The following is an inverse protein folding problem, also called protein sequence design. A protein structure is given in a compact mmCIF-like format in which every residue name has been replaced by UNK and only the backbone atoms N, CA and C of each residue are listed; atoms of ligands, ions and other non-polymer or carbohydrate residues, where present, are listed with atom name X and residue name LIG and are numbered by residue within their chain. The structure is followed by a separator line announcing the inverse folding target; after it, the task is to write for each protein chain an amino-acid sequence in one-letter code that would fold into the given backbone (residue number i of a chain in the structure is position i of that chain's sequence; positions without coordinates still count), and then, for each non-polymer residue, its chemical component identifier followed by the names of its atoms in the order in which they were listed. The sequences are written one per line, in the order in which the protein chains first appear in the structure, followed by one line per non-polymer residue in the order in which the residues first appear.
data_IF_768106525059
#
_entry.id   IF_768106525059
#
_cell.length_a   1.000
_cell.length_b   1.000
_cell.length_c   1.000
_cell.angle_alpha   90.00
_cell.angle_beta   90.00
_cell.angle_gamma   90.00
#
_symmetry.space_group_name_H-M   'P 1'
#
loop_
_entity.id
_entity.type
_entity.pdbx_description
1 polymer ?
#
# COMPACT_ATOMS: atom_id res chain seq x y z
N UNK A 1 2.12 21.94 -9.27
CA UNK A 1 2.32 21.78 -7.47
C UNK A 1 3.60 20.53 -8.30
N UNK A 2 4.39 20.60 -6.91
CA UNK A 2 5.07 19.24 -7.13
C UNK A 2 4.88 18.29 -7.03
N UNK A 3 4.56 17.37 -7.25
CA UNK A 3 3.65 16.04 -7.19
C UNK A 3 4.44 15.33 -6.21
N UNK A 4 3.99 15.26 -4.51
CA UNK A 4 4.89 14.56 -3.98
C UNK A 4 4.39 12.97 -3.60
N UNK A 5 4.77 12.18 -5.09
CA UNK A 5 4.32 11.02 -4.71
C UNK A 5 5.85 10.69 -5.03
N UNK A 6 6.20 9.14 -5.01
CA UNK A 6 7.52 8.76 -4.70
C UNK A 6 8.29 8.21 -6.91
N UNK A 7 9.41 7.74 -6.22
CA UNK A 7 10.01 8.12 -7.55
C UNK A 7 10.31 6.40 -7.55
N UNK A 8 10.73 6.30 -9.01
CA UNK A 8 11.22 4.67 -9.17
C UNK A 8 12.61 4.45 -8.60
N UNK A 9 14.02 5.89 -8.16
CA UNK A 9 14.97 5.51 -7.90
C UNK A 9 14.74 5.57 -6.47
N UNK A 10 13.50 6.11 -6.15
CA UNK A 10 13.13 6.19 -4.08
C UNK A 10 13.03 4.20 -4.15
N UNK A 11 12.41 3.58 -5.03
CA UNK A 11 11.34 2.65 -4.84
C UNK A 11 12.92 1.17 -5.10
N UNK A 12 13.45 1.51 -5.72
CA UNK A 12 14.51 0.62 -6.44
C UNK A 12 15.75 0.66 -5.28
N UNK A 13 15.35 1.61 -4.35
CA UNK A 13 16.42 1.27 -2.94
C UNK A 13 16.09 -0.10 -1.74
N UNK A 14 14.91 -0.35 -1.85
CA UNK A 14 14.54 -1.55 -1.17
C UNK A 14 14.20 -2.65 -1.99
N UNK A 15 15.10 -3.77 -1.64
CA UNK A 15 15.17 -5.39 -2.06
C UNK A 15 13.90 -5.73 -2.89
N UNK A 16 12.60 -5.87 -2.08
CA UNK A 16 11.62 -6.22 -2.91
C UNK A 16 11.27 -4.98 -4.52
N UNK A 17 11.89 -4.50 -4.44
CA UNK A 17 11.60 -3.51 -5.74
C UNK A 17 12.99 -3.61 -7.07
N UNK A 18 14.19 -3.91 -6.00
CA UNK A 18 15.39 -3.92 -6.59
C UNK A 18 15.85 -4.51 -7.98
N UNK A 19 14.98 -6.18 -7.55
CA UNK A 19 15.00 -7.29 -7.61
C UNK A 19 14.43 -7.50 -9.08
N UNK A 20 13.61 -6.59 -9.41
CA UNK A 20 12.61 -6.31 -10.30
C UNK A 20 12.65 -5.46 -11.70
N UNK A 21 13.33 -6.36 -12.55
CA UNK A 21 13.27 -5.62 -13.96
C UNK A 21 12.24 -4.77 -14.81
N UNK A 22 11.08 -4.97 -14.36
CA UNK A 22 10.09 -4.22 -14.72
C UNK A 22 9.84 -3.00 -14.27
N UNK A 23 10.74 -1.89 -15.09
CA UNK A 23 10.21 -0.46 -14.60
C UNK A 23 9.13 -0.12 -15.15
N UNK A 24 7.93 -0.75 -15.86
CA UNK A 24 6.63 -0.11 -16.74
C UNK A 24 6.14 -0.32 -15.03
N UNK A 25 5.84 -1.73 -14.98
CA UNK A 25 4.88 -2.30 -13.90
C UNK A 25 5.58 -1.29 -12.66
N UNK A 26 6.65 -0.96 -12.23
CA UNK A 26 6.45 -0.37 -10.89
C UNK A 26 6.74 1.15 -11.15
N UNK A 27 6.08 1.47 -12.51
CA UNK A 27 5.29 3.14 -12.28
C UNK A 27 4.55 3.26 -12.21
N UNK A 28 3.63 1.95 -12.96
CA UNK A 28 2.53 1.99 -12.69
C UNK A 28 1.67 1.63 -11.51
N UNK A 29 2.51 0.42 -10.56
CA UNK A 29 2.14 0.33 -8.85
C UNK A 29 2.22 1.88 -8.10
N UNK A 30 3.05 2.50 -8.88
CA UNK A 30 3.62 3.84 -8.37
C UNK A 30 2.25 4.65 -8.15
N UNK A 31 1.74 4.92 -9.50
CA UNK A 31 0.54 5.94 -9.93
C UNK A 31 -0.66 5.15 -9.31
N UNK A 32 -0.57 3.51 -9.47
CA UNK A 32 -2.12 3.37 -8.82
C UNK A 32 -2.37 3.70 -7.49
N UNK A 33 -1.15 3.13 -6.73
CA UNK A 33 -1.25 3.61 -5.33
C UNK A 33 -1.42 4.86 -5.01
N UNK A 34 -0.86 6.37 -5.63
CA UNK A 34 -1.17 7.73 -5.37
C UNK A 34 -2.60 7.86 -5.31
N UNK A 35 -3.55 7.12 -6.18
CA UNK A 35 -5.19 7.42 -6.06
C UNK A 35 -5.35 7.24 -4.75
N UNK A 36 -5.08 5.85 -4.35
CA UNK A 36 -5.47 5.83 -2.35
C UNK A 36 -4.46 6.82 -1.70
N UNK A 37 -3.62 7.02 -1.98
CA UNK A 37 -2.70 8.48 -1.00
C UNK A 37 -3.55 9.37 -0.89
N UNK A 38 -3.89 10.13 -2.08
CA UNK A 38 -4.72 11.12 -2.22
C UNK A 38 -6.15 11.04 -1.56
N UNK A 39 -7.14 10.01 -1.53
CA UNK A 39 -8.04 10.09 -1.20
C UNK A 39 -7.82 9.62 0.18
N UNK A 40 -7.24 9.25 1.12
CA UNK A 40 -6.50 9.30 2.42
C UNK A 40 -6.18 10.80 3.11
N UNK A 41 -6.08 11.47 2.11
CA UNK A 41 -5.57 12.88 2.80
C UNK A 41 -4.44 13.17 3.34
N UNK A 42 -3.33 12.30 3.17
CA UNK A 42 -2.68 12.29 4.14
C UNK A 42 -1.55 13.63 3.84
N UNK A 43 -1.11 14.36 5.38
CA UNK A 43 -0.80 15.73 5.09
C UNK A 43 0.82 15.62 3.70
N UNK A 44 0.57 16.82 2.92
CA UNK A 44 2.28 16.60 1.71
C UNK A 44 3.49 16.16 2.53
N UNK A 45 3.73 16.62 3.57
CA UNK A 45 5.18 16.07 4.02
C UNK A 45 5.51 14.54 4.10
N UNK A 46 3.98 13.85 4.44
CA UNK A 46 3.99 12.37 4.27
C UNK A 46 3.48 11.47 3.52
N UNK A 47 3.25 11.80 2.56
CA UNK A 47 2.40 11.66 0.96
C UNK A 47 3.65 10.79 0.43
N UNK A 48 5.02 11.23 0.07
CA UNK A 48 5.65 10.33 -0.56
C UNK A 48 6.14 9.06 0.19
N UNK A 49 6.05 8.87 1.27
CA UNK A 49 6.57 8.04 2.62
C UNK A 49 5.22 6.75 2.41
N UNK A 50 3.83 7.52 2.61
CA UNK A 50 2.56 6.95 1.85
C UNK A 50 2.15 6.06 0.44
N UNK A 51 2.60 6.83 -0.15
CA UNK A 51 2.46 6.17 -1.39
C UNK A 51 3.75 5.43 -1.70
N UNK A 52 5.19 5.07 -1.09
CA UNK A 52 6.35 4.52 -1.46
C UNK A 52 5.68 2.99 -0.36
N UNK A 53 5.44 2.86 0.56
CA UNK A 53 4.41 2.12 1.47
C UNK A 53 3.96 0.92 1.24
N UNK A 54 2.74 2.07 -0.02
CA UNK A 54 1.69 1.17 -0.44
C UNK A 54 2.40 0.12 -1.36
N UNK A 55 3.15 0.89 -2.43
CA UNK A 55 3.49 0.34 -3.58
C UNK A 55 4.63 -1.18 -2.94
N UNK A 56 5.16 -0.70 -1.66
CA UNK A 56 5.99 -1.97 -0.97
C UNK A 56 4.87 -3.30 -0.48
N UNK A 57 4.35 -2.57 -0.21
CA UNK A 57 3.22 -3.53 0.59
C UNK A 57 2.21 -4.27 -1.06
N UNK A 58 1.97 -3.92 -1.64
CA UNK A 58 1.37 -4.41 -2.79
C UNK A 58 2.08 -5.50 -3.80
N UNK A 59 3.60 -4.92 -3.88
CA UNK A 59 4.70 -5.69 -4.10
C UNK A 59 4.87 -7.21 -2.83
N UNK A 60 4.82 -6.87 -2.15
CA UNK A 60 5.32 -7.70 -0.87
C UNK A 60 3.74 -9.01 -0.77
N UNK A 61 2.58 -8.62 -1.08
CA UNK A 61 1.43 -9.44 -1.44
C UNK A 61 1.81 -10.80 -2.98
N UNK A 62 1.89 -9.85 -3.83
CA UNK A 62 2.67 -10.52 -5.11
C UNK A 62 3.49 -11.84 -5.08
N UNK A 63 4.61 -11.34 -3.98
CA UNK A 63 5.41 -11.66 -3.67
C UNK A 63 4.87 -13.33 -2.99
N UNK A 64 4.19 -12.98 -2.10
CA UNK A 64 3.91 -14.13 -1.15
C UNK A 64 2.33 -15.02 -1.89
N UNK A 65 1.98 -13.89 -2.86
CA UNK A 65 0.92 -14.80 -3.91
C UNK A 65 1.75 -15.94 -4.53
N UNK A 66 2.64 -15.59 -5.25
CA UNK A 66 3.82 -16.21 -6.15
C UNK A 66 4.22 -17.44 -5.80
N UNK A 67 4.61 -16.94 -3.96
CA UNK A 67 5.22 -17.98 -3.34
C UNK A 67 3.68 -19.53 -2.69
N UNK A 68 2.76 -19.15 -3.22
CA UNK A 68 2.37 -20.13 -3.03
C UNK A 68 0.98 -20.00 -1.65
N UNK A 69 1.60 -18.48 -1.22
CA UNK A 69 0.83 -18.28 0.36
C UNK A 69 -0.34 -17.89 0.02
N UNK A 70 -1.31 -18.15 -0.69
CA UNK A 70 -2.31 -17.81 -1.24
C UNK A 70 -3.04 -19.02 -1.71
N UNK A 71 -4.21 -19.64 -0.73
CA UNK A 71 -5.32 -20.48 -1.44
C UNK A 71 -6.29 -20.18 -1.85
N UNK A 72 -5.79 -20.25 -3.36
CA UNK A 72 -7.30 -20.05 -4.13
C UNK A 72 -8.22 -20.42 -4.01
N UNK A 73 -8.92 -19.97 -3.35
CA UNK A 73 -10.81 -20.79 -3.83
C UNK A 73 -11.17 -20.45 -4.87
N UNK A 74 -11.14 -21.43 -5.82
CA UNK A 74 -12.09 -21.69 -7.24
C UNK A 74 -13.20 -22.26 -7.12
N UNK A 75 -14.49 -20.62 -6.99
CA UNK A 75 -15.81 -21.40 -7.18
C UNK A 75 -16.30 -20.57 -8.29
N UNK A 76 -16.48 -21.13 -9.39
CA UNK A 76 -17.52 -20.37 -10.34
C UNK A 76 -16.81 -19.41 -11.12
N UNK A 77 -15.52 -19.46 -11.49
CA UNK A 77 -15.27 -18.79 -12.45
C UNK A 77 -14.66 -17.38 -12.38
N UNK A 78 -15.10 -16.81 -11.09
CA UNK A 78 -13.96 -15.48 -10.64
C UNK A 78 -13.23 -15.42 -9.70
N UNK A 79 -11.34 -15.68 -10.06
CA UNK A 79 -10.35 -16.23 -9.24
C UNK A 79 -10.41 -14.45 -9.04
N UNK A 80 -11.08 -14.69 -7.55
CA UNK A 80 -10.76 -13.52 -6.11
C UNK A 80 -9.58 -14.22 -5.25
N UNK A 81 -8.50 -13.77 -5.55
CA UNK A 81 -7.65 -13.74 -5.04
C UNK A 81 -7.69 -13.59 -3.30
N UNK A 82 -8.07 -14.08 -2.37
CA UNK A 82 -8.30 -13.93 -0.99
C UNK A 82 -7.37 -14.28 -0.30
N UNK A 83 -6.63 -12.57 -0.37
CA UNK A 83 -5.31 -12.88 0.54
C UNK A 83 -5.90 -12.70 2.36
N UNK A 84 -5.25 -13.63 2.84
CA UNK A 84 -5.78 -13.17 4.45
C UNK A 84 -5.14 -12.43 5.24
N UNK A 85 -5.49 -10.64 5.03
CA UNK A 85 -4.86 -10.08 5.77
C UNK A 85 -4.06 -10.00 7.27
N UNK A 86 -4.91 -11.09 7.74
CA UNK A 86 -5.09 -11.56 9.24
C UNK A 86 -3.87 -12.63 9.30
N UNK A 87 -3.09 -12.95 8.60
CA UNK A 87 -2.14 -13.98 8.57
C UNK A 87 -0.86 -13.57 7.64
N UNK A 88 -0.94 -12.49 6.93
CA UNK A 88 0.47 -11.72 6.64
C UNK A 88 0.35 -10.69 7.06
N UNK A 89 1.48 -10.34 8.20
CA UNK A 89 1.62 -9.64 8.93
C UNK A 89 2.74 -8.39 8.16
N UNK A 90 1.85 -7.91 6.70
CA UNK A 90 2.40 -6.53 6.40
C UNK A 90 3.23 -5.85 6.75
N UNK A 91 4.73 -5.21 6.86
CA UNK A 91 5.13 -4.41 8.09
C UNK A 91 4.71 -3.01 7.10
N UNK A 92 4.84 -2.76 5.78
CA UNK A 92 4.53 -1.91 5.00
C UNK A 92 3.03 -1.28 5.01
N UNK A 93 2.61 -2.37 5.02
CA UNK A 93 0.91 -1.82 5.26
C UNK A 93 0.30 -1.22 6.84
N UNK A 94 1.19 -1.97 7.64
CA UNK A 94 0.96 -1.59 9.17
C UNK A 94 1.36 -0.11 9.26
N UNK A 95 2.47 0.07 8.34
CA UNK A 95 3.37 1.53 8.37
C UNK A 95 2.16 2.57 7.94
N UNK A 96 2.05 2.36 6.36
CA UNK A 96 0.96 3.15 5.90
C UNK A 96 -0.01 3.34 7.01
N UNK A 97 -1.03 2.56 7.20
CA UNK A 97 -2.02 2.87 8.14
C UNK A 97 -1.53 3.11 9.26
N UNK A 98 -0.41 3.36 10.25
CA UNK A 98 -0.03 4.34 11.29
C UNK A 98 0.29 5.53 10.57
N UNK A 99 0.42 5.91 9.63
CA UNK A 99 1.01 7.44 9.00
C UNK A 99 -0.32 7.90 8.36
N UNK A 100 -2.10 6.99 7.90
CA UNK A 100 -2.81 7.38 7.67
C UNK A 100 -3.78 7.63 8.57
N UNK A 101 -3.38 7.15 10.32
CA UNK A 101 -4.28 7.75 11.34
C UNK A 101 -3.39 8.66 11.82
N UNK A 102 -2.32 8.73 11.77
CA UNK A 102 -1.82 10.29 12.50
C UNK A 102 -1.91 11.48 11.47
N UNK A 103 -1.54 11.15 10.22
CA UNK A 103 -1.86 12.37 9.05
C UNK A 103 -2.90 12.51 8.33
N UNK A 104 -3.47 11.46 8.10
CA UNK A 104 -4.83 11.32 7.29
C UNK A 104 -6.11 11.48 7.53
N UNK A 105 -7.14 11.86 6.61
CA UNK A 105 -8.42 11.39 7.88
C UNK A 105 -8.69 9.75 8.04
N UNK A 106 -8.69 9.39 9.30
CA UNK A 106 -9.06 8.34 9.94
C UNK A 106 -10.60 8.19 9.27
N UNK A 107 -11.35 8.03 8.57
CA UNK A 107 -12.67 7.08 8.61
C UNK A 107 -13.20 6.51 10.20
N UNK A 108 -12.12 6.30 10.56
CA UNK A 108 -13.00 5.15 11.80
C UNK A 108 -12.15 6.05 13.18
N UNK A 109 -12.03 7.19 13.22
CA UNK A 109 -12.61 8.28 14.06
C UNK A 109 -13.59 8.78 14.65
N UNK A 110 -14.57 8.09 14.69
CA UNK A 110 -15.84 8.09 14.86
C UNK A 110 -15.78 8.41 16.70
N UNK A 111 -16.74 9.64 16.77
CA UNK A 111 -17.08 10.12 17.79
C UNK A 111 -15.97 10.30 19.25
N UNK A 112 -15.22 10.61 19.06
CA UNK A 112 -15.23 11.58 20.72
C UNK A 112 -16.04 12.51 20.87
N UNK A 113 -16.69 11.84 22.20
CA UNK A 113 -17.88 12.79 22.78
C UNK A 113 -17.09 12.96 23.40
N UNK A 114 -17.25 14.83 23.07
CA UNK A 114 -16.90 16.04 24.17
C UNK A 114 -18.17 15.95 25.05
N UNK A 115 -17.87 15.49 26.38
CA UNK A 115 -18.68 15.34 27.47
C UNK A 115 -18.19 16.63 28.17
N UNK A 116 -19.27 18.07 27.98
CA UNK A 116 -19.09 18.80 29.27
C UNK A 116 -19.45 18.23 30.23
#
# INVERSE_FOLDING_TARGET
MADNKTTLDKLKKYPLASDLDDDEYLQQLINDSWVTVQDDHIKPIKQEEANRLLVLSELYVDTLVANGGVQSASHLGESQTMFDWSKGNDPYMLRYQALVNQFGRSYHRGRAFSRD
#
